data_IF_228787668429
#
_entry.id   IF_228787668429
#
_cell.length_a   1.000
_cell.length_b   1.000
_cell.length_c   1.000
_cell.angle_alpha   90.00
_cell.angle_beta   90.00
_cell.angle_gamma   90.00
#
_symmetry.space_group_name_H-M   'P 1'
#
loop_
_entity.id
_entity.type
_entity.pdbx_description
1 polymer ?
#
# COMPACT_ATOMS: atom_id res chain seq x y z
N UNK A 1 29.85 -28.87 -26.43
CA UNK A 1 28.80 -28.66 -25.72
C UNK A 1 28.61 -26.85 -24.77
N UNK A 2 28.48 -26.08 -25.58
CA UNK A 2 28.44 -24.93 -24.87
C UNK A 2 27.16 -23.90 -24.17
N UNK A 3 27.31 -24.07 -22.75
CA UNK A 3 26.06 -23.32 -21.73
C UNK A 3 25.92 -22.34 -22.06
N UNK A 4 25.14 -21.86 -22.24
CA UNK A 4 24.71 -20.19 -22.48
C UNK A 4 24.76 -19.72 -21.37
N UNK A 5 24.73 -18.99 -20.31
CA UNK A 5 24.67 -18.34 -19.34
C UNK A 5 23.49 -17.22 -19.46
N UNK A 6 22.50 -17.68 -18.74
CA UNK A 6 21.03 -16.90 -18.46
C UNK A 6 21.76 -15.58 -17.47
N UNK A 7 21.73 -14.75 -17.68
CA UNK A 7 21.94 -13.34 -17.47
C UNK A 7 20.69 -12.98 -17.13
N UNK A 8 19.70 -13.26 -15.66
CA UNK A 8 18.60 -12.65 -14.95
C UNK A 8 18.68 -11.27 -15.40
N UNK A 9 17.61 -11.07 -16.26
CA UNK A 9 17.19 -9.97 -17.05
C UNK A 9 16.75 -8.57 -16.08
N UNK A 10 16.97 -7.65 -15.07
CA UNK A 10 16.85 -6.87 -14.31
C UNK A 10 15.98 -7.44 -13.09
N UNK A 11 16.29 -7.43 -12.08
CA UNK A 11 15.24 -7.19 -11.00
C UNK A 11 14.39 -5.92 -11.09
N UNK A 12 13.26 -5.95 -10.89
CA UNK A 12 12.44 -5.27 -11.51
C UNK A 12 12.15 -3.78 -10.72
N UNK A 13 12.52 -2.97 -11.44
CA UNK A 13 12.84 -1.49 -10.48
C UNK A 13 11.89 -1.72 -9.09
N UNK A 14 12.20 -1.52 -8.24
CA UNK A 14 11.47 -1.22 -6.65
C UNK A 14 10.75 0.07 -6.42
N UNK A 15 9.66 -0.54 -7.03
CA UNK A 15 8.18 0.46 -7.22
C UNK A 15 7.31 0.51 -5.93
N UNK A 16 6.79 1.67 -5.33
CA UNK A 16 5.75 2.03 -4.72
C UNK A 16 5.01 0.99 -4.53
N UNK A 17 4.56 0.00 -3.73
CA UNK A 17 3.62 -0.97 -3.53
C UNK A 17 2.72 -1.03 -2.21
N UNK A 18 1.33 -1.42 -1.96
CA UNK A 18 0.78 -1.76 -1.30
C UNK A 18 0.54 -3.43 -1.45
N UNK A 19 0.52 -3.73 -0.15
CA UNK A 19 0.20 -5.48 0.26
C UNK A 19 -0.78 -5.59 1.14
N UNK A 20 -1.87 -5.89 0.40
CA UNK A 20 -3.31 -5.90 1.23
C UNK A 20 -2.90 -7.55 1.73
N UNK A 21 -3.39 -7.32 3.35
CA UNK A 21 -3.23 -9.23 3.96
C UNK A 21 -4.86 -9.08 3.84
N UNK A 22 -5.06 -10.68 4.02
CA UNK A 22 -6.03 -11.47 4.36
C UNK A 22 -6.91 -10.65 5.64
N UNK A 23 -6.00 -10.04 6.55
CA UNK A 23 -6.15 -9.67 8.26
C UNK A 23 -7.30 -8.09 7.82
N UNK A 24 -6.81 -7.54 6.36
CA UNK A 24 -7.35 -6.33 6.66
C UNK A 24 -6.16 -5.35 6.56
N UNK A 25 -4.81 -5.66 6.35
CA UNK A 25 -4.29 -4.50 6.70
C UNK A 25 -3.15 -4.15 5.35
N UNK A 26 -2.81 -2.94 5.35
CA UNK A 26 -1.88 -2.11 4.15
C UNK A 26 -0.43 -2.28 4.42
N UNK A 27 0.01 -3.12 4.08
CA UNK A 27 1.61 -3.18 4.15
C UNK A 27 1.97 -2.52 3.04
N UNK A 28 2.87 -1.47 3.05
CA UNK A 28 3.72 -0.49 2.16
C UNK A 28 4.89 -0.71 1.92
N UNK A 29 5.58 -1.45 1.08
CA UNK A 29 6.99 -1.91 0.66
C UNK A 29 7.74 -0.64 1.27
N UNK A 30 9.41 -0.47 1.23
CA UNK A 30 10.51 0.46 1.38
C UNK A 30 10.07 1.31 0.49
N UNK A 31 10.15 1.38 -0.60
CA UNK A 31 9.73 2.51 -2.02
C UNK A 31 8.50 3.63 -1.18
N UNK A 32 7.58 2.81 -1.12
CA UNK A 32 6.25 3.21 -0.68
C UNK A 32 6.41 4.49 0.69
N UNK A 33 6.86 3.70 1.59
CA UNK A 33 7.15 4.53 2.81
C UNK A 33 8.22 5.64 2.61
N UNK A 34 9.42 5.51 1.67
CA UNK A 34 10.35 6.73 1.50
C UNK A 34 9.25 7.80 0.27
N UNK A 35 8.49 7.34 -0.79
CA UNK A 35 7.87 8.02 -1.82
C UNK A 35 6.58 8.58 -1.03
N UNK A 36 5.73 7.86 -0.29
CA UNK A 36 4.83 8.28 -0.28
C UNK A 36 4.41 8.74 1.66
N UNK A 37 5.07 8.01 2.54
CA UNK A 37 4.82 7.55 3.73
C UNK A 37 6.04 8.94 4.57
N UNK A 38 6.73 9.34 3.96
CA UNK A 38 7.89 9.97 4.63
C UNK A 38 8.02 10.71 5.95
N UNK A 39 7.22 11.72 5.75
CA UNK A 39 6.90 12.15 7.11
C UNK A 39 5.25 12.15 7.91
N UNK A 40 4.39 11.01 7.22
CA UNK A 40 3.30 10.92 7.15
C UNK A 40 2.87 9.63 8.76
N UNK A 41 1.98 10.29 9.77
CA UNK A 41 2.08 9.61 10.92
C UNK A 41 0.78 9.20 10.56
N UNK A 42 -0.36 9.14 10.15
CA UNK A 42 -1.75 8.75 9.79
C UNK A 42 -1.81 8.62 8.28
N UNK A 43 -3.25 7.78 7.71
CA UNK A 43 -3.46 7.65 6.59
C UNK A 43 -4.82 7.60 6.16
N UNK A 44 -5.53 8.47 5.50
CA UNK A 44 -7.21 8.06 5.32
C UNK A 44 -7.21 7.26 3.58
N UNK A 45 -8.49 6.46 4.27
CA UNK A 45 -8.74 5.51 2.99
C UNK A 45 -9.92 6.25 2.20
N UNK A 46 -9.91 6.46 0.78
CA UNK A 46 -10.98 6.73 0.08
C UNK A 46 -11.38 5.64 -0.80
N UNK A 47 -12.99 5.17 -1.22
CA UNK A 47 -13.10 4.09 -2.25
C UNK A 47 -13.62 5.09 -3.19
N UNK A 48 -13.15 4.70 -4.63
CA UNK A 48 -13.74 5.19 -5.71
C UNK A 48 -14.43 3.96 -6.23
N UNK A 49 -15.87 3.55 -6.14
CA UNK A 49 -16.97 2.79 -6.19
C UNK A 49 -17.20 2.55 -7.56
N UNK A 50 -17.05 3.18 -8.86
CA UNK A 50 -16.90 3.37 -10.16
C UNK A 50 -16.13 2.77 -10.75
N UNK A 51 -14.97 3.19 -10.01
CA UNK A 51 -13.76 2.93 -10.66
C UNK A 51 -12.78 1.79 -10.47
N UNK A 52 -13.49 1.13 -8.88
CA UNK A 52 -13.06 0.14 -7.90
C UNK A 52 -11.32 0.00 -7.76
N UNK A 53 -11.13 1.48 -7.02
CA UNK A 53 -10.22 1.84 -7.27
C UNK A 53 -9.87 2.70 -5.03
N UNK A 54 -8.84 1.87 -4.36
CA UNK A 54 -8.77 2.32 -3.51
C UNK A 54 -7.43 3.91 -3.47
N UNK A 55 -7.58 4.62 -2.85
CA UNK A 55 -7.24 6.03 -2.58
C UNK A 55 -6.87 5.87 -0.98
N UNK A 56 -5.15 6.42 -1.11
CA UNK A 56 -4.78 6.36 0.16
C UNK A 56 -3.66 8.05 0.47
N UNK A 57 -4.37 8.43 1.54
CA UNK A 57 -3.99 9.81 2.00
C UNK A 57 -3.10 9.89 2.46
N UNK A 58 -1.67 10.49 2.95
CA UNK A 58 -0.96 10.52 4.34
C UNK A 58 -0.64 11.78 4.62
N UNK A 59 -0.62 11.58 5.67
CA UNK A 59 -1.26 13.26 5.96
C UNK A 59 -0.17 12.63 7.69
N UNK A 60 0.98 13.85 8.30
CA UNK A 60 1.62 14.35 9.44
C UNK A 60 0.56 14.23 10.87
N UNK A 61 -0.46 15.02 10.32
CA UNK A 61 -1.58 14.73 12.12
C UNK A 61 -2.56 14.73 11.37
N UNK A 62 -3.60 13.83 12.29
CA UNK A 62 -4.97 12.65 12.63
C UNK A 62 -6.10 14.17 11.44
N UNK A 63 -6.49 13.68 10.75
CA UNK A 63 -7.18 14.10 9.73
C UNK A 63 -9.07 14.22 11.07
N UNK A 64 -9.97 13.58 10.18
CA UNK A 64 -11.19 13.39 11.02
C UNK A 64 -11.15 12.76 11.65
N UNK A 65 -11.53 12.28 12.72
CA UNK A 65 -12.09 10.94 13.69
C UNK A 65 -12.84 10.12 12.83
N UNK A 66 -12.60 9.10 12.88
CA UNK A 66 -12.82 7.49 12.68
C UNK A 66 -12.40 7.40 11.08
N UNK A 67 -12.13 8.46 10.51
CA UNK A 67 -11.53 8.72 8.86
C UNK A 67 -10.27 8.38 8.64
N UNK A 68 -9.32 9.20 9.84
CA UNK A 68 -7.75 8.76 9.84
C UNK A 68 -7.19 7.57 10.49
N UNK A 69 -6.38 6.86 9.61
CA UNK A 69 -6.18 5.90 10.52
C UNK A 69 -4.43 6.21 10.74
N UNK A 70 -4.11 5.72 11.83
CA UNK A 70 -2.63 5.95 12.60
C UNK A 70 -1.81 4.60 11.35
N UNK A 71 -0.48 5.17 10.97
CA UNK A 71 0.17 4.25 10.64
C UNK A 71 1.44 3.80 11.32
N UNK A 72 1.08 2.42 11.68
CA UNK A 72 2.28 2.09 12.47
C UNK A 72 3.84 1.55 12.02
N UNK A 73 4.64 1.71 12.49
CA UNK A 73 5.90 1.74 11.49
C UNK A 73 6.77 0.69 12.76
N UNK A 74 7.11 -0.25 12.33
CA UNK A 74 8.08 -1.46 12.89
C UNK A 74 9.41 -1.76 11.71
N UNK A 75 10.53 -2.10 12.69
CA UNK A 75 11.53 -2.55 12.03
C UNK A 75 11.43 -4.06 11.83
N UNK A 76 11.52 -4.55 10.51
CA UNK A 76 12.03 -5.85 10.54
C UNK A 76 13.29 -6.71 10.79
N UNK A 77 13.17 -7.56 12.28
CA UNK A 77 13.68 -8.15 12.87
C UNK A 77 14.80 -8.91 12.09
N UNK A 78 16.34 -8.94 11.84
CA UNK A 78 16.83 -9.80 11.40
C UNK A 78 17.19 -8.86 9.72
N UNK A 79 16.97 -7.92 9.85
CA UNK A 79 18.01 -7.03 8.44
C UNK A 79 17.69 -5.45 9.07
N UNK A 80 19.25 -4.91 8.95
CA UNK A 80 19.35 -3.68 8.84
C UNK A 80 18.74 -3.46 7.61
N UNK A 81 18.18 -2.43 8.20
CA UNK A 81 17.42 -1.59 6.98
C UNK A 81 15.80 -2.14 6.30
N UNK A 82 15.43 -2.87 6.93
CA UNK A 82 13.78 -3.28 6.91
C UNK A 82 12.77 -2.11 7.55
N UNK A 83 12.85 -1.00 7.26
CA UNK A 83 11.14 -1.12 7.82
C UNK A 83 10.11 -1.02 6.95
N UNK A 84 8.89 -1.00 8.02
CA UNK A 84 7.90 -1.35 7.06
C UNK A 84 6.65 -0.48 7.88
N UNK A 85 5.37 -0.11 6.92
CA UNK A 85 4.19 0.70 7.28
C UNK A 85 3.46 -0.04 7.37
N UNK A 86 2.49 -0.23 7.96
CA UNK A 86 0.78 -0.82 8.27
C UNK A 86 0.57 0.00 8.73
N UNK A 87 -0.76 -0.02 8.21
CA UNK A 87 -2.33 0.47 7.90
C UNK A 87 -3.45 -0.56 8.19
N UNK A 88 -4.62 -0.33 9.17
CA UNK A 88 -5.47 -0.99 9.62
C UNK A 88 -6.42 -0.35 9.18
N UNK A 89 -7.17 -1.54 8.15
CA UNK A 89 -7.98 -0.79 6.95
C UNK A 89 -9.44 -2.24 6.98
N UNK A 90 -8.97 -3.27 7.54
CA UNK A 90 -10.05 -4.68 7.86
C UNK A 90 -11.69 -3.81 7.82
N UNK A 91 -11.84 -3.02 8.87
CA UNK A 91 -13.53 -2.45 8.95
C UNK A 91 -13.76 -2.07 7.42
N UNK A 92 -12.83 -0.84 6.76
CA UNK A 92 -13.32 0.03 5.42
C UNK A 92 -13.46 -1.11 4.56
N UNK A 93 -12.78 -1.98 4.34
CA UNK A 93 -12.56 -3.69 3.20
C UNK A 93 -14.02 -3.36 4.36
N UNK A 94 -14.76 -3.73 5.21
CA UNK A 94 -16.11 -5.03 5.35
C UNK A 94 -17.14 -4.07 4.78
N UNK A 95 -17.26 -2.35 4.86
CA UNK A 95 -17.82 -1.72 4.88
C UNK A 95 -18.39 -1.25 2.94
N UNK A 96 -16.81 -1.57 2.66
CA UNK A 96 -17.15 -1.54 0.87
C UNK A 96 -17.20 -2.50 0.09
N UNK A 97 -17.51 -3.91 0.76
CA UNK A 97 -17.45 -5.18 0.36
C UNK A 97 -16.42 -5.75 -0.31
N UNK A 98 -15.50 -4.77 -0.08
CA UNK A 98 -13.98 -5.12 -0.96
C UNK A 98 -13.22 -6.72 -0.45
N UNK A 99 -12.96 -7.74 -1.13
CA UNK A 99 -12.34 -8.73 -0.70
C UNK A 99 -11.55 -8.76 0.27
N UNK A 100 -10.54 -9.52 1.17
CA UNK A 100 -9.87 -9.00 1.96
C UNK A 100 -9.03 -10.48 1.42
N UNK A 101 -8.01 -10.38 0.41
CA UNK A 101 -7.22 -11.04 0.20
C UNK A 101 -5.48 -11.17 0.11
N UNK A 102 -4.70 -11.58 -0.10
CA UNK A 102 -3.24 -11.40 0.05
C UNK A 102 -3.07 -11.01 -0.94
N UNK A 103 -3.23 -9.78 -1.32
CA UNK A 103 -2.61 -9.09 -3.07
C UNK A 103 -1.57 -8.04 -2.83
N UNK A 104 -0.71 -7.96 -4.07
CA UNK A 104 -0.13 -6.99 -3.94
C UNK A 104 -0.08 -5.82 -5.11
N UNK A 105 -0.33 -4.66 -4.63
CA UNK A 105 -0.97 -3.81 -5.92
C UNK A 105 -0.03 -2.92 -5.91
N UNK A 106 0.49 -2.42 -7.11
CA UNK A 106 1.05 -0.85 -7.41
C UNK A 106 0.24 0.20 -6.81
N UNK A 107 1.17 1.13 -6.39
CA UNK A 107 0.70 2.11 -5.99
C UNK A 107 0.97 3.27 -7.16
N UNK A 108 -0.03 4.36 -7.34
CA UNK A 108 -0.02 4.85 -8.51
C UNK A 108 0.18 6.50 -8.22
N UNK A 109 0.30 7.35 -7.78
CA UNK A 109 -0.15 9.06 -7.64
C UNK A 109 -1.06 9.16 -8.67
N UNK A 110 -2.06 9.94 -7.69
CA UNK A 110 -3.49 10.06 -8.83
C UNK A 110 -3.23 11.87 -8.36
N UNK A 111 -2.49 12.48 -9.40
CA UNK A 111 -2.55 14.01 -9.17
C UNK A 111 -3.54 14.70 -9.20
N UNK A 112 -4.91 14.22 -9.90
CA UNK A 112 -6.08 14.72 -9.93
C UNK A 112 -6.56 15.07 -8.49
N UNK A 113 -6.59 13.77 -7.79
CA UNK A 113 -7.45 13.57 -6.46
C UNK A 113 -6.28 14.02 -5.29
N UNK A 114 -5.12 14.24 -5.97
CA UNK A 114 -3.90 14.15 -4.79
C UNK A 114 -3.86 13.02 -3.84
N UNK A 115 -4.06 12.07 -4.53
CA UNK A 115 -4.03 10.83 -3.48
C UNK A 115 -3.31 9.57 -4.13
N UNK A 116 -2.44 8.69 -3.65
CA UNK A 116 -1.75 7.42 -3.70
C UNK A 116 -3.13 6.56 -4.07
N UNK A 117 -3.26 5.98 -4.92
CA UNK A 117 -3.95 4.68 -5.64
C UNK A 117 -3.78 3.05 -5.99
N UNK A 118 -4.80 2.35 -5.77
CA UNK A 118 -4.33 1.12 -6.77
C UNK A 118 -5.89 0.52 -6.70
N UNK A 119 -5.78 -0.60 -7.87
CA UNK A 119 -7.41 -0.69 -8.20
C UNK A 119 -7.24 -2.27 -7.51
N UNK A 120 -8.53 -2.55 -7.24
CA UNK A 120 -8.83 -3.44 -6.37
C UNK A 120 -10.24 -4.51 -7.20
N UNK A 121 -9.57 -5.41 -7.00
CA UNK A 121 -10.53 -6.44 -8.61
C UNK A 121 -12.56 -6.05 -8.23
N UNK A 122 -12.62 -6.86 -8.86
CA UNK A 122 -14.37 -6.66 -8.89
C UNK A 122 -14.43 -8.12 -7.46
N UNK A 123 -15.33 -8.28 -6.73
CA UNK A 123 -15.69 -9.26 -5.85
C UNK A 123 -16.22 -10.51 -7.13
N UNK A 124 -15.47 -11.33 -7.00
CA UNK A 124 -16.16 -12.45 -8.03
C UNK A 124 -16.72 -13.35 -6.22
#
# INVERSE_FOLDING_TARGET
>A
MTFTRFKSQHAPAHQPAATLSAEGTILLNRDAIQHCVREARFAELYFDVEKRMVGLKFLPAPGEPGVSRRITRYVRNGKRQGSCATIQCREFYREYGLPLRHLRRLLTWNEKAKLWTFKVAATQ
#
